data_IF_645416716982
#
_entry.id   IF_645416716982
#
_cell.length_a   1.000
_cell.length_b   1.000
_cell.length_c   1.000
_cell.angle_alpha   90.00
_cell.angle_beta   90.00
_cell.angle_gamma   90.00
#
_symmetry.space_group_name_H-M   'P 1'
#
loop_
_entity.id
_entity.type
_entity.pdbx_description
1 polymer ?
#
# COMPACT_ATOMS: atom_id res chain seq x y z
N UNK A 1 21.38 10.17 11.80
CA UNK A 1 21.52 11.74 12.40
C UNK A 1 19.97 11.76 11.84
N UNK A 2 19.01 12.25 12.36
CA UNK A 2 17.76 13.21 12.38
C UNK A 2 17.03 13.42 13.38
N UNK A 3 17.01 14.50 13.71
CA UNK A 3 16.61 15.33 14.77
C UNK A 3 15.07 15.14 15.53
N UNK A 4 14.65 15.48 16.70
CA UNK A 4 12.91 15.10 16.80
C UNK A 4 12.53 16.44 16.94
N UNK A 5 11.99 17.01 15.65
CA UNK A 5 11.58 17.82 15.64
C UNK A 5 10.82 18.29 14.42
N UNK A 6 10.00 17.56 13.91
CA UNK A 6 9.08 17.62 13.04
C UNK A 6 7.60 18.32 13.11
N UNK A 7 7.87 19.40 14.17
CA UNK A 7 7.14 20.04 14.31
C UNK A 7 6.30 21.49 13.86
N UNK A 8 7.04 21.99 12.56
CA UNK A 8 6.72 22.37 11.80
C UNK A 8 6.43 22.08 10.44
N UNK A 9 6.46 20.77 9.82
CA UNK A 9 6.39 20.58 8.82
C UNK A 9 5.50 20.43 8.01
N UNK A 10 5.04 21.78 7.22
CA UNK A 10 3.53 21.92 6.30
C UNK A 10 3.75 21.63 5.29
N UNK A 11 2.73 21.17 4.46
CA UNK A 11 2.37 20.71 3.09
C UNK A 11 2.33 22.38 2.25
N UNK A 12 3.32 22.32 1.40
CA UNK A 12 3.20 23.45 0.76
C UNK A 12 2.37 23.52 -0.09
N UNK A 13 1.85 22.57 -0.70
CA UNK A 13 0.68 22.27 -1.62
C UNK A 13 -1.08 23.68 -1.31
N UNK A 14 -0.70 24.29 -2.04
CA UNK A 14 -1.78 25.21 -1.61
C UNK A 14 -3.07 24.92 -1.94
N UNK A 15 -3.78 25.41 -0.50
CA UNK A 15 -4.94 25.37 -0.40
C UNK A 15 -5.42 23.58 0.25
N UNK A 16 -4.28 22.92 0.55
CA UNK A 16 -4.62 21.47 1.17
C UNK A 16 -4.43 21.89 2.44
N UNK A 17 -3.52 22.56 3.20
CA UNK A 17 -3.04 22.69 4.40
C UNK A 17 -3.49 23.97 5.42
N UNK A 18 -4.80 24.16 6.41
CA UNK A 18 -5.11 25.25 6.89
C UNK A 18 -3.90 25.39 7.68
N UNK A 19 -4.26 27.05 8.32
CA UNK A 19 -3.17 27.67 9.19
C UNK A 19 -3.08 27.04 10.61
N UNK A 20 -3.81 25.87 10.92
CA UNK A 20 -3.66 24.99 12.13
C UNK A 20 -3.45 23.67 12.05
N UNK A 21 -2.39 23.50 10.51
CA UNK A 21 -2.03 22.29 10.08
C UNK A 21 -3.17 21.10 9.91
N UNK A 22 -4.30 21.20 10.09
CA UNK A 22 -5.41 20.22 9.29
C UNK A 22 -5.45 20.58 7.92
N UNK A 23 -5.59 19.02 7.23
CA UNK A 23 -5.73 18.88 5.79
C UNK A 23 -7.26 18.78 4.95
N UNK A 24 -7.49 18.70 4.09
CA UNK A 24 -8.28 18.76 3.27
C UNK A 24 -8.31 17.81 2.48
N UNK A 25 -8.75 16.65 2.91
CA UNK A 25 -8.62 15.25 2.81
C UNK A 25 -8.98 14.90 1.02
N UNK A 26 -9.88 15.45 0.50
CA UNK A 26 -10.41 15.54 -0.61
C UNK A 26 -9.45 16.05 -1.70
N UNK A 27 -9.08 17.54 -1.12
CA UNK A 27 -7.99 17.74 -2.20
C UNK A 27 -6.46 17.44 -2.22
N UNK A 28 -6.32 16.72 -0.83
CA UNK A 28 -5.09 15.84 -0.88
C UNK A 28 -5.03 14.89 -2.18
N UNK A 29 -6.40 14.06 -1.63
CA UNK A 29 -6.31 12.36 -2.47
C UNK A 29 -6.46 12.73 -4.54
N UNK A 30 -7.23 14.20 -4.54
CA UNK A 30 -7.29 14.78 -6.03
C UNK A 30 -5.69 15.39 -6.41
N UNK A 31 -5.29 15.74 -5.65
CA UNK A 31 -4.25 16.21 -5.69
C UNK A 31 -2.84 15.12 -6.08
N UNK A 32 -2.97 14.20 -5.48
CA UNK A 32 -2.32 12.58 -5.28
C UNK A 32 -2.17 12.08 -6.97
N UNK A 33 -3.88 12.10 -6.94
CA UNK A 33 -4.12 11.37 -8.11
C UNK A 33 -3.49 12.13 -9.55
N UNK A 34 -4.11 13.62 -9.66
CA UNK A 34 -3.40 14.01 -10.94
C UNK A 34 -2.17 14.21 -10.88
N UNK A 35 -1.16 15.10 -9.83
CA UNK A 35 -0.06 15.40 -9.78
C UNK A 35 1.26 14.41 -9.07
N UNK A 36 1.05 13.05 -8.77
CA UNK A 36 1.51 12.15 -7.81
C UNK A 36 2.00 13.26 -6.67
N UNK A 37 2.80 12.71 -6.04
CA UNK A 37 3.62 13.21 -4.70
C UNK A 37 5.21 13.56 -4.93
N UNK A 38 5.61 15.08 -4.45
CA UNK A 38 7.15 15.05 -4.56
C UNK A 38 7.68 14.45 -3.73
N UNK A 39 9.15 14.09 -3.76
CA UNK A 39 9.74 12.97 -3.14
C UNK A 39 10.37 14.19 -1.09
N UNK A 40 10.21 15.39 -1.48
CA UNK A 40 10.57 15.80 -0.29
C UNK A 40 9.01 16.08 0.66
N UNK A 41 8.25 16.00 0.41
CA UNK A 41 6.68 16.13 0.82
C UNK A 41 6.38 14.41 1.09
N UNK A 42 6.52 13.76 0.35
CA UNK A 42 6.03 12.37 0.58
C UNK A 42 6.03 11.94 1.96
N UNK A 43 7.12 11.83 2.29
CA UNK A 43 6.77 11.19 4.12
C UNK A 43 6.06 12.05 4.85
N UNK A 44 5.61 13.14 4.76
CA UNK A 44 4.25 14.10 5.19
C UNK A 44 2.98 13.47 4.81
N UNK A 45 2.78 13.53 3.83
CA UNK A 45 2.08 12.95 2.85
C UNK A 45 0.91 11.76 3.27
N UNK A 46 2.46 10.99 3.33
CA UNK A 46 2.18 9.11 3.66
C UNK A 46 1.10 9.30 5.37
N UNK A 47 1.72 10.03 5.83
CA UNK A 47 1.58 10.32 7.26
C UNK A 47 -0.38 10.08 7.07
N UNK A 48 -0.61 11.29 6.25
CA UNK A 48 -2.35 11.47 6.46
C UNK A 48 -2.64 10.63 5.58
N UNK A 49 -2.41 9.80 4.37
CA UNK A 49 -3.02 8.98 3.32
C UNK A 49 -2.78 7.59 3.73
N UNK A 50 -1.83 7.69 4.97
CA UNK A 50 -2.07 6.06 5.35
C UNK A 50 -2.66 5.65 7.07
N UNK A 51 -3.15 7.16 7.26
CA UNK A 51 -3.93 7.29 7.85
C UNK A 51 -3.60 7.23 9.59
N UNK A 52 -2.26 7.62 9.92
CA UNK A 52 -1.23 7.73 10.93
C UNK A 52 -2.12 9.17 11.35
N UNK A 53 -2.03 10.12 10.98
CA UNK A 53 -2.60 11.14 11.31
C UNK A 53 -3.98 10.93 10.57
N UNK A 54 -5.10 11.41 11.63
CA UNK A 54 -6.43 11.98 10.94
C UNK A 54 -6.15 13.43 9.99
N UNK A 55 -6.88 13.98 8.38
CA UNK A 55 -6.80 14.79 7.91
C UNK A 55 -7.12 15.79 8.94
N UNK A 56 -8.21 15.45 10.23
CA UNK A 56 -9.05 16.73 11.06
C UNK A 56 -8.04 16.89 11.78
N UNK A 57 -6.80 16.71 12.03
CA UNK A 57 -5.56 17.12 13.13
C UNK A 57 -4.93 18.60 12.89
N UNK A 58 -5.11 19.03 14.16
CA UNK A 58 -4.04 20.46 14.17
C UNK A 58 -2.64 19.42 14.22
N UNK A 59 -1.81 20.89 13.55
CA UNK A 59 -0.06 20.19 14.13
C UNK A 59 0.08 20.23 15.55
N UNK A 60 -0.87 20.80 16.19
CA UNK A 60 -0.17 20.86 17.67
C UNK A 60 -0.82 19.22 18.44
N UNK A 61 -2.22 18.52 17.66
CA UNK A 61 -2.64 17.21 18.45
C UNK A 61 -1.81 16.64 17.53
N UNK A 62 -1.20 16.01 16.59
CA UNK A 62 -0.57 15.37 15.51
C UNK A 62 0.54 15.67 16.67
N UNK A 63 1.67 16.38 17.65
CA UNK A 63 2.70 16.50 17.91
C UNK A 63 2.31 15.38 19.36
N UNK A 64 1.54 15.88 20.11
CA UNK A 64 0.63 15.11 21.12
C UNK A 64 0.82 13.31 20.68
N UNK A 65 -0.32 13.01 19.78
CA UNK A 65 -0.67 11.95 19.50
C UNK A 65 0.98 11.02 18.84
N UNK A 66 1.85 11.74 18.32
CA UNK A 66 3.48 11.61 17.76
C UNK A 66 4.01 10.76 19.38
N UNK A 67 3.92 11.61 20.33
CA UNK A 67 4.55 10.81 22.04
C UNK A 67 3.64 9.70 22.07
N UNK A 68 2.17 9.86 22.14
CA UNK A 68 1.39 8.25 22.25
C UNK A 68 1.98 7.48 21.28
N UNK A 69 2.30 6.92 20.11
CA UNK A 69 2.23 6.21 19.27
C UNK A 69 3.49 5.79 18.80
N UNK A 70 4.86 6.75 19.56
CA UNK A 70 6.29 5.81 19.82
C UNK A 70 6.18 5.78 21.28
N UNK A 71 5.18 5.90 21.93
CA UNK A 71 5.24 4.96 23.59
C UNK A 71 4.56 3.80 23.39
N UNK A 72 3.36 3.57 22.58
CA UNK A 72 2.74 2.20 22.45
C UNK A 72 3.78 1.73 21.79
N UNK A 73 4.27 1.80 20.13
CA UNK A 73 5.17 0.84 19.78
C UNK A 73 5.96 -0.02 20.36
N UNK A 74 6.45 1.02 21.69
CA UNK A 74 7.83 0.59 22.13
C UNK A 74 7.47 -0.01 22.94
N UNK A 75 6.05 0.17 24.06
CA UNK A 75 5.72 -1.01 25.26
C UNK A 75 4.70 -1.87 24.11
N UNK A 76 4.72 -2.23 22.91
CA UNK A 76 4.25 -3.27 21.92
C UNK A 76 6.05 -4.10 21.63
N UNK A 77 6.71 -3.45 21.33
CA UNK A 77 7.92 -3.89 21.05
C UNK A 77 8.62 -5.11 22.09
N UNK A 78 8.84 -3.86 23.20
CA UNK A 78 9.24 -4.92 24.33
C UNK A 78 8.64 -6.09 24.71
N UNK A 79 7.03 -6.18 24.81
CA UNK A 79 6.35 -7.34 25.47
C UNK A 79 6.48 -8.54 24.39
N UNK A 80 6.71 -8.54 22.93
CA UNK A 80 6.98 -9.59 22.02
C UNK A 80 9.14 -9.77 22.28
N UNK A 81 9.63 -8.71 23.00
CA UNK A 81 10.73 -9.08 22.90
C UNK A 81 11.06 -10.14 24.17
N UNK A 82 9.92 -9.62 25.51
CA UNK A 82 9.73 -10.55 26.77
C UNK A 82 9.20 -11.80 26.35
N UNK A 83 8.64 -11.71 25.67
CA UNK A 83 7.92 -13.57 25.48
C UNK A 83 8.66 -14.32 24.91
N UNK A 84 9.84 -13.67 23.31
CA UNK A 84 10.38 -14.93 22.63
C UNK A 84 11.44 -13.68 22.97
N UNK A 85 12.57 -13.97 24.05
CA UNK A 85 14.19 -13.19 23.79
C UNK A 85 14.86 -13.89 22.20
N UNK A 86 14.65 -14.90 22.38
CA UNK A 86 15.24 -15.71 20.95
C UNK A 86 14.98 -15.12 20.14
N UNK A 87 13.90 -14.11 19.39
CA UNK A 87 13.96 -13.41 18.19
C UNK A 87 14.66 -12.11 18.38
N UNK A 88 15.41 -11.90 19.49
CA UNK A 88 15.64 -10.18 19.65
C UNK A 88 16.76 -10.60 18.63
N UNK A 89 17.55 -11.38 18.56
CA UNK A 89 18.85 -11.11 17.96
C UNK A 89 18.38 -12.27 16.45
N UNK A 90 18.63 -11.53 15.47
CA UNK A 90 18.46 -12.24 14.29
C UNK A 90 19.92 -13.34 14.04
N UNK A 91 19.75 -14.44 13.97
CA UNK A 91 20.51 -15.49 13.66
C UNK A 91 20.92 -15.69 12.44
N UNK A 92 21.98 -15.52 11.80
CA UNK A 92 22.16 -16.09 10.57
C UNK A 92 23.87 -16.83 10.14
N UNK A 93 23.61 -17.33 9.33
CA UNK A 93 24.78 -17.95 9.43
C UNK A 93 26.19 -17.50 8.56
N UNK A 94 26.49 -16.51 9.28
CA UNK A 94 27.92 -16.03 9.14
C UNK A 94 28.22 -15.15 8.53
N UNK A 95 27.68 -14.17 7.88
CA UNK A 95 27.95 -13.28 7.04
C UNK A 95 27.98 -11.89 7.71
N UNK A 96 29.17 -11.48 7.72
CA UNK A 96 30.07 -10.29 7.79
C UNK A 96 29.14 -8.61 7.90
N UNK A 97 28.38 -8.57 6.73
CA UNK A 97 27.41 -7.55 7.04
C UNK A 97 25.97 -7.47 7.63
N UNK A 98 25.73 -8.74 8.72
CA UNK A 98 24.50 -9.03 9.47
C UNK A 98 25.06 -8.31 11.17
N UNK A 99 26.52 -8.74 10.50
CA UNK A 99 26.84 -8.18 12.32
C UNK A 99 27.40 -6.85 12.16
N UNK A 100 27.25 -6.08 10.61
CA UNK A 100 27.80 -4.72 10.63
C UNK A 100 26.58 -4.36 11.05
N UNK A 101 25.00 -4.46 10.51
CA UNK A 101 23.62 -4.79 10.71
C UNK A 101 23.56 -3.84 12.13
N UNK A 102 23.51 -5.22 13.24
CA UNK A 102 23.64 -5.33 14.82
C UNK A 102 24.56 -4.20 15.34
N UNK A 103 25.57 -4.14 14.61
CA UNK A 103 26.14 -3.16 15.66
C UNK A 103 25.29 -1.53 15.69
N UNK A 104 24.67 -1.50 14.38
CA UNK A 104 24.32 -0.12 14.20
C UNK A 104 22.90 -0.09 14.60
N UNK A 105 22.09 -1.03 14.50
CA UNK A 105 21.36 -1.33 15.25
C UNK A 105 21.05 -0.89 17.05
N UNK A 106 21.94 -1.65 17.37
CA UNK A 106 22.76 -1.48 18.99
C UNK A 106 22.99 0.24 19.31
N UNK A 107 23.62 0.58 18.23
CA UNK A 107 24.17 2.05 18.38
C UNK A 107 23.06 2.61 18.26
N UNK A 108 21.90 2.74 17.40
CA UNK A 108 20.64 3.64 17.45
C UNK A 108 19.85 3.54 18.72
N UNK A 109 19.94 2.26 19.24
CA UNK A 109 19.12 2.33 20.52
C UNK A 109 19.38 2.55 21.85
N UNK A 110 21.10 2.25 21.87
CA UNK A 110 21.24 3.23 22.64
C UNK A 110 21.53 4.65 22.86
N UNK A 111 21.33 5.42 21.43
CA UNK A 111 21.43 6.85 20.80
C UNK A 111 20.09 7.14 21.67
N UNK A 112 18.63 5.97 21.55
CA UNK A 112 17.32 6.51 21.81
C UNK A 112 17.20 6.60 22.92
N UNK A 113 17.90 6.04 24.02
CA UNK A 113 18.12 5.46 25.53
C UNK A 113 18.73 6.44 25.75
N UNK A 114 19.76 7.45 25.36
CA UNK A 114 20.39 8.21 26.17
C UNK A 114 19.26 9.74 25.70
N UNK A 115 18.82 10.07 24.78
CA UNK A 115 18.40 10.93 24.26
C UNK A 115 16.93 11.19 25.18
N UNK A 116 16.22 9.89 25.84
CA UNK A 116 14.88 9.82 26.78
C UNK A 116 15.81 10.16 28.54
N UNK A 117 17.33 10.41 28.45
CA UNK A 117 17.76 10.15 29.76
C UNK A 117 17.83 12.01 30.28
N UNK A 118 18.42 12.68 28.83
CA UNK A 118 18.45 14.17 28.30
C UNK A 118 17.26 14.79 29.00
N UNK A 119 16.26 14.32 28.96
CA UNK A 119 14.54 15.09 28.72
C UNK A 119 14.62 15.81 30.21
N UNK A 120 13.71 16.87 30.27
CA UNK A 120 13.50 17.33 31.49
C UNK A 120 12.24 16.40 32.50
N UNK A 121 12.65 16.47 33.30
CA UNK A 121 11.45 15.76 34.63
C UNK A 121 10.36 15.94 34.19
N UNK A 122 9.59 16.92 34.14
CA UNK A 122 8.12 16.85 33.34
C UNK A 122 7.84 16.39 32.14
N UNK A 123 8.42 16.11 31.05
CA UNK A 123 8.48 15.43 30.19
C UNK A 123 8.83 13.56 30.29
N UNK A 124 9.38 13.52 31.47
CA UNK A 124 9.46 12.28 31.72
C UNK A 124 8.45 11.58 32.26
N UNK A 125 7.70 12.17 33.11
CA UNK A 125 6.80 12.12 33.93
C UNK A 125 5.77 11.96 32.95
N UNK A 126 5.46 12.88 32.00
CA UNK A 126 4.71 12.67 30.61
C UNK A 126 4.34 11.04 30.26
N UNK A 127 6.23 10.68 29.93
CA UNK A 127 6.14 9.71 29.02
C UNK A 127 5.92 8.64 30.05
N UNK A 128 6.18 8.76 31.43
CA UNK A 128 5.88 7.03 32.37
C UNK A 128 4.24 6.82 32.53
N UNK A 129 3.75 8.13 32.15
CA UNK A 129 2.28 7.73 32.37
C UNK A 129 1.87 7.57 31.21
N UNK A 130 2.12 7.83 29.74
CA UNK A 130 1.36 7.05 28.39
C UNK A 130 1.89 5.89 28.80
N UNK A 131 3.20 5.19 29.17
CA UNK A 131 3.62 4.54 28.99
C UNK A 131 2.82 3.11 29.79
N UNK A 132 2.65 3.40 30.93
CA UNK A 132 1.50 3.02 32.10
C UNK A 132 0.38 2.88 30.99
N UNK A 133 -0.34 3.73 30.24
CA UNK A 133 -1.01 3.72 29.51
C UNK A 133 -1.18 2.60 28.59
N UNK A 134 -0.41 2.64 27.88
CA UNK A 134 0.36 1.58 26.54
C UNK A 134 0.35 0.21 28.02
N UNK A 135 0.89 0.42 28.70
CA UNK A 135 1.10 -1.46 28.98
C UNK A 135 -0.24 -1.57 29.48
N UNK A 136 -0.71 -0.90 30.18
CA UNK A 136 -2.67 -0.96 30.43
C UNK A 136 -3.24 -1.89 29.30
N UNK A 137 -3.35 -1.19 28.01
CA UNK A 137 -3.46 -1.16 26.88
C UNK A 137 -3.49 -2.61 26.39
N UNK A 138 -2.21 -2.96 26.26
CA UNK A 138 -1.74 -4.14 25.82
C UNK A 138 -1.59 -5.26 26.95
N UNK A 139 -1.88 -5.16 28.15
CA UNK A 139 -1.59 -6.38 29.16
C UNK A 139 -2.17 -7.76 28.73
N UNK A 140 -3.68 -7.43 27.93
CA UNK A 140 -4.38 -8.44 27.73
C UNK A 140 -4.51 -9.28 26.53
N UNK A 141 -3.31 -8.79 25.50
CA UNK A 141 -2.77 -9.21 24.16
C UNK A 141 -1.76 -10.54 24.60
N UNK A 142 -1.93 -11.41 24.39
CA UNK A 142 -1.60 -12.99 24.68
C UNK A 142 -1.11 -12.96 23.13
N UNK A 143 0.34 -13.85 23.40
CA UNK A 143 0.92 -14.26 21.77
C UNK A 143 0.89 -15.96 22.12
N UNK A 144 0.54 -16.67 20.65
CA UNK A 144 0.77 -17.84 20.64
C UNK A 144 2.24 -18.27 20.08
N UNK A 145 2.76 -19.02 21.12
CA UNK A 145 4.21 -19.13 21.15
C UNK A 145 4.75 -19.67 19.42
N UNK A 146 4.21 -20.59 19.58
CA UNK A 146 4.41 -21.40 17.55
C UNK A 146 4.15 -20.78 16.99
N UNK A 147 3.03 -19.99 16.45
CA UNK A 147 2.33 -19.04 15.47
C UNK A 147 3.30 -18.10 15.38
N UNK A 148 4.14 -17.37 16.71
CA UNK A 148 4.77 -15.76 16.55
C UNK A 148 6.10 -16.41 16.23
N UNK A 149 6.41 -17.76 16.35
CA UNK A 149 7.99 -18.27 16.27
C UNK A 149 8.00 -18.28 15.02
N UNK A 150 6.99 -19.31 13.97
CA UNK A 150 6.64 -19.25 12.83
C UNK A 150 6.51 -18.02 12.03
N UNK A 151 6.16 -16.95 12.39
CA UNK A 151 6.16 -15.42 11.21
C UNK A 151 7.40 -15.55 11.22
N UNK A 152 8.45 -15.24 12.78
CA UNK A 152 9.81 -14.71 12.94
C UNK A 152 10.49 -15.13 12.06
N UNK A 153 10.33 -17.07 11.79
CA UNK A 153 11.19 -17.79 11.15
C UNK A 153 11.28 -17.35 9.54
N UNK A 154 9.82 -16.98 8.99
CA UNK A 154 9.74 -16.52 7.90
C UNK A 154 10.39 -15.07 7.46
N UNK A 155 9.96 -14.25 8.28
CA UNK A 155 10.17 -13.06 8.22
C UNK A 155 12.04 -12.93 8.38
N UNK A 156 12.68 -13.89 8.95
CA UNK A 156 14.11 -13.94 9.51
C UNK A 156 14.91 -14.27 8.08
N UNK A 157 13.79 -14.88 6.81
CA UNK A 157 14.42 -15.53 5.35
C UNK A 157 14.06 -14.01 4.58
N UNK A 158 13.47 -13.17 4.54
CA UNK A 158 12.58 -12.27 3.88
C UNK A 158 13.45 -10.95 4.23
N UNK A 159 13.57 -11.05 5.39
CA UNK A 159 13.96 -9.04 5.42
C UNK A 159 15.45 -9.45 4.78
N UNK A 160 16.38 -10.58 5.17
CA UNK A 160 17.94 -10.09 3.90
C UNK A 160 17.94 -9.75 2.83
N UNK A 161 17.10 -10.63 2.18
CA UNK A 161 16.57 -10.11 0.51
C UNK A 161 15.94 -9.05 -0.05
N UNK A 162 15.25 -8.33 1.24
CA UNK A 162 14.43 -7.66 0.82
C UNK A 162 15.11 -6.16 0.03
N UNK A 163 14.75 -5.83 -1.26
CA UNK A 163 15.38 -4.33 -1.98
C UNK A 163 16.27 -4.29 -1.87
N UNK A 164 17.60 -4.87 -1.81
CA UNK A 164 19.41 -4.47 -1.79
C UNK A 164 19.60 -4.09 -2.94
N UNK A 165 19.04 -3.73 -3.63
CA UNK A 165 19.50 -2.65 -4.70
C UNK A 165 18.81 -1.26 -4.49
N UNK A 166 18.13 -0.96 -3.39
CA UNK A 166 18.00 0.09 -3.08
C UNK A 166 19.24 0.51 -2.03
N UNK A 167 19.84 2.58 -2.39
CA UNK A 167 20.75 2.51 -1.61
C UNK A 167 20.42 2.15 -0.23
N UNK A 168 19.11 3.11 0.26
CA UNK A 168 18.77 2.65 1.65
C UNK A 168 18.72 1.57 2.87
N UNK A 169 19.07 0.45 2.07
CA UNK A 169 19.13 -0.83 1.91
C UNK A 169 20.77 -1.33 1.75
N UNK A 170 21.58 -1.14 0.72
CA UNK A 170 22.46 -1.24 0.65
C UNK A 170 23.91 -1.45 1.04
N UNK A 171 24.09 -0.32 1.88
CA UNK A 171 25.62 0.29 2.48
C UNK A 171 25.28 -0.20 4.03
N UNK A 172 24.36 -0.16 4.62
CA UNK A 172 23.60 0.08 6.03
C UNK A 172 22.71 -1.29 6.22
N UNK A 173 23.25 -2.11 6.58
CA UNK A 173 21.95 -3.42 6.71
C UNK A 173 21.27 -3.67 8.11
N UNK A 174 21.74 -2.30 8.39
CA UNK A 174 20.72 -1.75 9.90
C UNK A 174 19.48 -1.53 9.89
N UNK A 175 18.48 -0.87 8.49
CA UNK A 175 17.31 -1.16 8.38
C UNK A 175 16.65 -1.85 8.25
N UNK A 176 17.52 -3.01 7.25
CA UNK A 176 16.76 -4.63 7.41
C UNK A 176 16.45 -4.62 9.00
N UNK A 177 17.12 -4.77 9.85
CA UNK A 177 16.65 -5.32 11.36
C UNK A 177 15.56 -4.00 11.57
N UNK A 178 15.37 -2.52 11.50
CA UNK A 178 14.65 -2.10 11.78
C UNK A 178 13.27 -2.41 10.95
N UNK A 179 12.91 -3.08 9.60
CA UNK A 179 12.18 -3.69 9.23
C UNK A 179 11.44 -4.89 9.41
N UNK A 180 12.38 -5.83 10.18
CA UNK A 180 12.40 -6.83 10.34
C UNK A 180 11.50 -6.86 12.34
N UNK A 181 12.41 -5.78 13.13
CA UNK A 181 11.56 -5.53 13.76
C UNK A 181 9.96 -4.80 14.14
N UNK A 182 9.61 -4.22 13.15
CA UNK A 182 8.25 -3.57 12.73
C UNK A 182 7.47 -4.84 12.35
N UNK A 183 8.19 -5.66 11.34
CA UNK A 183 7.18 -7.00 10.79
C UNK A 183 6.65 -7.69 11.86
N UNK A 184 7.76 -7.91 13.19
CA UNK A 184 7.67 -9.06 14.27
C UNK A 184 6.46 -8.55 15.26
N UNK A 185 6.27 -7.02 15.04
CA UNK A 185 5.87 -6.39 16.29
C UNK A 185 4.54 -6.54 15.36
N UNK A 186 4.09 -6.28 14.43
CA UNK A 186 3.24 -6.28 13.43
C UNK A 186 2.57 -7.88 13.65
N UNK A 187 3.11 -9.03 13.53
CA UNK A 187 2.84 -10.03 13.52
C UNK A 187 2.01 -10.70 14.87
N UNK A 188 2.59 -10.07 16.18
CA UNK A 188 2.80 -10.71 17.50
C UNK A 188 1.08 -9.78 17.97
N UNK A 189 0.59 -8.88 17.36
CA UNK A 189 -0.32 -7.71 17.99
C UNK A 189 -1.40 -7.66 16.83
N UNK A 190 -1.39 -8.35 15.54
CA UNK A 190 -2.36 -9.15 14.65
C UNK A 190 -1.93 -10.14 14.02
N UNK A 191 -2.63 -11.06 15.12
CA UNK A 191 -2.33 -12.69 14.96
C UNK A 191 -3.17 -13.21 13.93
N UNK A 192 -4.16 -12.71 13.65
CA UNK A 192 -5.27 -13.13 12.55
C UNK A 192 -4.82 -13.02 10.81
N UNK A 193 -3.92 -12.21 11.03
CA UNK A 193 -3.17 -11.65 9.65
C UNK A 193 -1.77 -12.50 9.87
N UNK A 194 -1.13 -12.23 11.01
CA UNK A 194 0.79 -12.59 10.85
C UNK A 194 1.22 -12.02 10.37
N UNK A 195 2.22 -12.93 9.65
CA UNK A 195 3.26 -12.54 8.83
C UNK A 195 2.77 -13.16 7.43
N UNK A 196 2.56 -12.46 5.94
CA UNK A 196 2.80 -13.95 4.72
C UNK A 196 3.70 -12.95 4.26
N UNK A 197 3.83 -13.45 3.48
CA UNK A 197 5.66 -13.64 2.12
C UNK A 197 5.05 -12.03 1.31
N UNK A 198 5.74 -11.41 1.38
CA UNK A 198 5.28 -9.90 0.53
C UNK A 198 5.26 -9.00 1.72
N UNK A 199 4.69 -9.69 2.78
CA UNK A 199 4.46 -8.22 3.67
C UNK A 199 6.46 -7.34 3.84
N UNK A 200 7.25 -8.00 3.84
CA UNK A 200 8.42 -7.38 3.95
C UNK A 200 8.79 -6.46 2.18
N UNK A 201 8.43 -6.45 1.36
CA UNK A 201 9.06 -5.81 0.38
C UNK A 201 7.59 -4.91 0.26
N UNK A 202 6.24 -4.88 0.58
CA UNK A 202 5.38 -3.46 1.08
C UNK A 202 6.09 -2.73 2.25
N UNK A 203 6.18 -3.22 3.43
CA UNK A 203 6.67 -2.54 4.59
C UNK A 203 8.44 -1.54 4.47
N UNK A 204 9.06 -2.37 3.30
CA UNK A 204 10.14 -1.90 3.14
C UNK A 204 9.85 -0.13 2.47
N UNK A 205 8.75 -0.12 1.44
CA UNK A 205 8.39 1.16 1.16
C UNK A 205 8.19 2.18 2.33
N UNK A 206 6.77 1.88 3.00
CA UNK A 206 6.90 2.90 4.08
C UNK A 206 8.21 3.33 5.03
N UNK A 207 9.20 2.32 5.14
CA UNK A 207 10.29 2.19 5.98
C UNK A 207 11.57 2.98 5.13
N UNK A 208 11.26 3.73 3.94
CA UNK A 208 12.49 4.43 3.03
C UNK A 208 11.37 5.38 2.92
N UNK A 209 10.19 5.74 3.03
CA UNK A 209 9.77 6.84 2.59
C UNK A 209 9.71 7.72 4.11
N UNK A 210 9.32 7.08 5.26
CA UNK A 210 9.56 7.49 6.31
C UNK A 210 10.49 7.75 6.84
N UNK A 211 11.41 6.98 7.06
CA UNK A 211 12.91 6.82 7.50
C UNK A 211 12.51 6.64 9.10
N UNK A 212 11.48 6.20 9.64
CA UNK A 212 10.64 6.21 11.00
C UNK A 212 10.16 5.13 11.30
N UNK A 213 11.04 3.75 12.22
CA UNK A 213 10.27 2.59 12.96
C UNK A 213 8.90 2.79 13.02
N UNK A 214 8.48 4.07 14.03
CA UNK A 214 7.26 4.04 14.68
C UNK A 214 6.29 4.45 13.64
N UNK A 215 6.87 5.13 12.59
CA UNK A 215 6.13 5.81 11.94
C UNK A 215 5.51 5.07 10.37
N UNK A 216 6.53 4.00 9.85
CA UNK A 216 5.97 2.91 9.07
C UNK A 216 5.59 2.28 9.78
N UNK A 217 5.13 1.57 11.16
CA UNK A 217 4.34 0.55 11.94
C UNK A 217 3.38 1.10 11.70
N UNK A 218 2.59 2.27 12.35
CA UNK A 218 1.36 2.57 12.73
C UNK A 218 0.92 2.60 11.23
N UNK A 219 1.69 3.48 9.79
CA UNK A 219 0.72 3.93 8.99
C UNK A 219 1.15 2.52 7.81
N UNK A 220 1.66 1.05 8.16
CA UNK A 220 1.69 0.32 7.46
C UNK A 220 0.38 -0.71 8.11
N UNK A 221 0.09 -0.44 9.88
CA UNK A 221 -0.72 -0.99 10.16
C UNK A 221 -1.91 -0.92 9.34
N UNK A 222 -2.58 0.57 9.77
CA UNK A 222 -3.16 1.23 9.28
C UNK A 222 -3.90 0.86 7.79
N UNK A 223 -2.49 0.62 6.93
CA UNK A 223 -2.50 0.25 5.52
C UNK A 223 -2.98 -1.51 5.66
N UNK A 224 -2.88 -2.14 6.11
CA UNK A 224 -3.34 -3.69 6.90
C UNK A 224 -4.36 -4.20 6.96
N UNK A 225 -5.11 -2.78 8.03
CA UNK A 225 -6.29 -3.04 8.18
C UNK A 225 -7.29 -3.25 6.84
N UNK A 226 -7.03 -2.23 5.60
CA UNK A 226 -7.79 -2.08 5.01
C UNK A 226 -7.68 -3.75 3.60
N UNK A 227 -6.08 -4.11 3.65
CA UNK A 227 -6.04 -4.78 2.56
C UNK A 227 -5.19 -6.37 3.30
N UNK A 228 -5.28 -6.19 4.51
CA UNK A 228 -5.03 -7.77 5.25
C UNK A 228 -5.79 -8.92 4.44
N UNK A 229 -6.77 -8.96 3.98
CA UNK A 229 -7.65 -10.03 3.13
C UNK A 229 -6.86 -10.76 1.93
N UNK A 230 -6.37 -9.73 1.54
CA UNK A 230 -5.52 -10.02 0.30
C UNK A 230 -3.65 -10.87 0.41
N UNK A 231 -3.64 -11.02 1.39
CA UNK A 231 -2.55 -11.52 2.17
C UNK A 231 -3.49 -12.87 3.08
N UNK A 232 -4.25 -12.95 3.08
CA UNK A 232 -4.92 -14.40 3.51
C UNK A 232 -5.01 -15.21 2.60
N UNK A 233 -5.41 -16.78 3.09
CA UNK A 233 -5.75 -17.50 2.24
C UNK A 233 -6.47 -17.23 0.86
N UNK A 234 -7.37 -16.29 1.01
CA UNK A 234 -8.46 -15.83 0.13
C UNK A 234 -7.98 -15.01 -1.00
N UNK A 235 -6.67 -14.98 -1.50
CA UNK A 235 -5.78 -14.16 -2.50
C UNK A 235 -5.80 -14.90 -3.39
N UNK A 236 -6.45 -16.01 -3.91
CA UNK A 236 -7.03 -16.49 -5.19
C UNK A 236 -8.06 -15.52 -5.51
N UNK A 237 -8.92 -14.87 -4.53
CA UNK A 237 -10.37 -14.28 -5.29
C UNK A 237 -9.87 -13.25 -6.21
N UNK A 238 -8.57 -12.43 -5.80
CA UNK A 238 -8.05 -11.31 -7.04
C UNK A 238 -7.56 -12.01 -8.17
N UNK A 239 -6.95 -13.33 -7.98
CA UNK A 239 -6.87 -13.93 -9.39
C UNK A 239 -8.05 -13.70 -10.24
N UNK A 240 -9.11 -14.69 -9.24
CA UNK A 240 -10.58 -14.91 -10.21
C UNK A 240 -10.64 -13.54 -10.91
N UNK A 241 -10.89 -12.43 -10.05
CA UNK A 241 -11.38 -11.23 -10.57
C UNK A 241 -10.69 -10.72 -12.03
N UNK A 242 -9.12 -10.80 -11.90
CA UNK A 242 -8.08 -10.38 -13.22
C UNK A 242 -8.74 -11.83 -14.37
N UNK A 243 -8.29 -12.56 -13.69
CA UNK A 243 -9.04 -13.55 -15.12
C UNK A 243 -10.40 -12.99 -15.37
N UNK A 244 -11.46 -13.08 -14.93
CA UNK A 244 -13.02 -12.75 -15.14
C UNK A 244 -12.84 -11.24 -15.75
N UNK A 245 -12.17 -10.19 -15.71
CA UNK A 245 -11.97 -8.96 -16.16
C UNK A 245 -11.01 -9.10 -17.76
N UNK A 246 -10.10 -10.01 -17.83
CA UNK A 246 -9.53 -10.39 -19.22
C UNK A 246 -10.09 -11.08 -20.20
N UNK A 247 -11.12 -12.24 -19.68
CA UNK A 247 -12.00 -12.88 -20.32
C UNK A 247 -13.16 -11.67 -20.98
N UNK A 248 -13.48 -10.73 -20.20
CA UNK A 248 -14.41 -9.15 -20.61
C UNK A 248 -13.70 -8.64 -21.56
N UNK A 249 -12.45 -8.34 -21.70
CA UNK A 249 -11.86 -7.60 -22.73
C UNK A 249 -11.32 -7.67 -23.69
N UNK A 250 -10.70 -8.96 -23.61
CA UNK A 250 -10.20 -10.20 -24.83
C UNK A 250 -10.28 -11.50 -24.45
N UNK A 251 -11.20 -12.41 -24.66
CA UNK A 251 -11.54 -13.67 -24.76
C UNK A 251 -10.67 -14.54 -24.95
N UNK A 252 -9.83 -14.18 -26.57
CA UNK A 252 -9.12 -14.84 -26.98
C UNK A 252 -7.68 -14.88 -25.91
N UNK A 253 -7.28 -14.05 -25.37
CA UNK A 253 -6.01 -13.68 -24.71
C UNK A 253 -6.41 -14.62 -23.41
N UNK A 254 -7.33 -14.19 -23.37
CA UNK A 254 -7.91 -15.36 -22.11
C UNK A 254 -7.85 -16.79 -21.79
N UNK A 255 -8.54 -16.84 -23.29
CA UNK A 255 -8.75 -18.34 -23.31
C UNK A 255 -7.06 -19.36 -23.50
N UNK A 256 -6.20 -18.27 -24.37
CA UNK A 256 -4.96 -18.63 -24.70
C UNK A 256 -4.28 -18.94 -22.52
N UNK A 257 -4.40 -18.32 -22.12
CA UNK A 257 -3.75 -18.17 -20.52
C UNK A 257 -4.76 -19.16 -19.75
N UNK A 258 -5.50 -19.64 -20.19
CA UNK A 258 -6.01 -20.51 -19.13
C UNK A 258 -6.03 -22.17 -19.96
N UNK A 259 -5.69 -22.19 -20.46
CA UNK A 259 -5.33 -23.50 -21.13
C UNK A 259 -5.10 -24.65 -20.23
N UNK A 260 -4.75 -26.08 -20.46
CA UNK A 260 -4.55 -26.92 -19.70
C UNK A 260 -3.36 -27.08 -19.05
N UNK A 261 -2.12 -26.52 -19.13
CA UNK A 261 -0.67 -26.11 -19.12
C UNK A 261 -0.24 -24.29 -18.01
N UNK A 262 -1.39 -23.65 -18.28
CA UNK A 262 -1.24 -22.45 -17.72
C UNK A 262 -2.15 -22.05 -16.18
N UNK A 263 -2.01 -22.99 -15.18
CA UNK A 263 -2.85 -22.84 -14.61
C UNK A 263 -2.90 -21.37 -13.66
N UNK A 264 -4.07 -20.64 -13.76
CA UNK A 264 -4.67 -19.83 -12.92
C UNK A 264 -4.06 -18.61 -12.56
N UNK A 265 -3.39 -17.59 -14.03
CA UNK A 265 -2.61 -16.62 -13.92
C UNK A 265 -1.34 -16.51 -12.90
N UNK A 266 -1.13 -17.83 -12.28
CA UNK A 266 0.43 -17.46 -11.10
C UNK A 266 1.19 -16.88 -11.68
N UNK A 267 1.74 -16.36 -12.63
CA UNK A 267 2.33 -15.61 -13.38
C UNK A 267 2.32 -14.37 -12.72
N UNK A 268 1.30 -13.77 -12.54
CA UNK A 268 0.96 -12.30 -12.45
C UNK A 268 1.20 -12.03 -10.86
N UNK A 269 1.71 -12.16 -10.13
CA UNK A 269 2.13 -11.28 -8.88
C UNK A 269 1.55 -9.84 -8.46
N UNK A 270 1.60 -9.08 -9.60
CA UNK A 270 2.01 -7.97 -9.56
C UNK A 270 0.46 -7.16 -8.56
N UNK A 271 -0.79 -7.94 -8.43
CA UNK A 271 -1.51 -7.06 -7.44
C UNK A 271 -1.05 -6.98 -6.27
N UNK A 272 -0.39 -8.17 -5.95
CA UNK A 272 -0.47 -8.46 -4.26
C UNK A 272 0.68 -7.65 -3.69
N UNK A 273 1.62 -7.00 -4.68
CA UNK A 273 2.63 -5.92 -4.77
C UNK A 273 2.94 -4.54 -5.35
N UNK A 274 1.29 -4.73 -5.54
CA UNK A 274 1.10 -2.89 -6.33
C UNK A 274 1.94 -3.06 -6.88
N UNK A 275 2.82 -3.48 -8.16
CA UNK A 275 3.49 -3.30 -9.34
C UNK A 275 4.98 -2.72 -8.53
N UNK A 276 5.22 -3.29 -7.80
CA UNK A 276 6.83 -2.78 -7.35
C UNK A 276 8.04 -2.97 -8.37
N UNK A 277 7.77 -4.10 -8.70
CA UNK A 277 9.00 -4.42 -9.84
C UNK A 277 8.97 -4.07 -11.36
N UNK A 278 7.83 -3.95 -12.02
CA UNK A 278 7.38 -3.75 -13.28
C UNK A 278 7.79 -1.98 -13.22
N UNK A 279 7.84 -1.06 -12.07
CA UNK A 279 7.93 0.28 -12.43
C UNK A 279 9.15 0.52 -12.14
N UNK A 280 9.88 1.41 -12.82
CA UNK A 280 11.02 2.27 -11.90
C UNK A 280 10.91 2.92 -10.62
N UNK A 281 11.92 2.55 -9.61
CA UNK A 281 11.11 3.16 -8.12
C UNK A 281 10.46 4.49 -8.07
N UNK A 282 10.54 5.22 -8.33
CA UNK A 282 9.88 6.69 -8.27
C UNK A 282 8.61 6.73 -8.53
N UNK A 283 8.21 5.79 -9.97
CA UNK A 283 7.01 5.47 -10.45
C UNK A 283 6.23 4.61 -9.77
N UNK A 284 7.39 3.75 -9.26
CA UNK A 284 6.11 2.07 -8.24
C UNK A 284 5.86 3.00 -6.94
N UNK A 285 6.56 3.85 -6.36
CA UNK A 285 6.14 4.53 -5.12
C UNK A 285 4.92 5.92 -5.58
N UNK A 286 4.53 6.11 -6.89
CA UNK A 286 3.26 7.35 -7.46
C UNK A 286 2.75 6.33 -7.76
N UNK A 287 2.67 5.38 -7.98
CA UNK A 287 1.44 4.36 -8.77
C UNK A 287 0.89 3.94 -6.95
N UNK A 288 2.11 3.42 -6.50
CA UNK A 288 1.43 3.02 -4.76
C UNK A 288 0.73 4.31 -3.97
N UNK A 289 0.58 5.19 -4.26
CA UNK A 289 -0.20 6.38 -3.54
C UNK A 289 -0.86 6.35 -4.72
N UNK A 290 -1.17 6.72 -5.92
CA UNK A 290 -2.56 6.55 -6.56
C UNK A 290 -3.33 5.35 -6.23
N UNK A 291 -3.20 4.49 -5.83
CA UNK A 291 -3.80 3.23 -5.78
C UNK A 291 -4.44 3.32 -3.88
N UNK A 292 -3.88 3.74 -3.38
CA UNK A 292 -3.42 3.93 -1.97
C UNK A 292 -5.02 5.06 -1.57
N UNK A 293 -5.26 5.93 -2.54
CA UNK A 293 -5.79 7.18 -2.16
C UNK A 293 -7.45 7.21 -2.35
N UNK A 294 -7.73 6.14 -2.60
CA UNK A 294 -9.11 5.45 -3.07
C UNK A 294 -10.31 6.44 -4.28
N UNK A 295 -9.20 7.08 -4.54
CA UNK A 295 -10.09 8.14 -5.59
C UNK A 295 -10.90 7.82 -6.24
N UNK A 296 -10.59 6.43 -7.12
CA UNK A 296 -11.33 5.78 -8.22
C UNK A 296 -12.16 4.98 -7.93
N UNK A 297 -11.93 4.45 -7.03
CA UNK A 297 -13.05 4.10 -6.07
C UNK A 297 -14.57 4.94 -5.72
N UNK A 298 -14.06 5.78 -4.98
CA UNK A 298 -15.12 7.03 -4.71
C UNK A 298 -15.43 7.78 -5.63
N UNK A 299 -14.87 7.50 -6.90
CA UNK A 299 -15.75 8.23 -8.22
C UNK A 299 -16.47 7.18 -8.93
N UNK A 300 -16.06 5.72 -9.01
CA UNK A 300 -16.92 4.79 -9.24
C UNK A 300 -18.15 4.62 -8.57
N UNK A 301 -18.51 4.91 -6.99
CA UNK A 301 -19.46 4.77 -6.27
C UNK A 301 -19.92 6.17 -6.44
N UNK A 302 -19.58 7.63 -6.54
CA UNK A 302 -19.77 8.44 -7.22
C UNK A 302 -20.98 8.61 -8.42
N UNK A 303 -19.98 7.79 -9.26
CA UNK A 303 -21.27 7.35 -10.75
C UNK A 303 -22.26 6.49 -10.45
N UNK A 304 -21.98 5.80 -9.21
CA UNK A 304 -23.16 4.89 -8.70
C UNK A 304 -24.33 5.62 -7.92
N UNK A 305 -23.93 6.53 -7.49
CA UNK A 305 -24.99 7.14 -6.57
C UNK A 305 -24.99 7.64 -7.62
N UNK A 306 -25.00 9.16 -8.63
CA UNK A 306 -25.50 9.50 -9.52
C UNK A 306 -26.83 9.31 -10.30
N UNK A 307 -26.32 7.45 -11.08
CA UNK A 307 -26.78 6.52 -11.79
C UNK A 307 -28.74 6.42 -10.58
N UNK A 308 -28.15 6.14 -9.48
CA UNK A 308 -28.84 5.52 -8.50
C UNK A 308 -30.41 6.34 -8.29
N UNK A 309 -29.96 8.20 -8.02
CA UNK A 309 -30.38 9.17 -8.23
C UNK A 309 -31.32 9.27 -9.27
N UNK A 310 -30.27 9.09 -10.35
CA UNK A 310 -31.23 9.31 -11.89
C UNK A 310 -32.53 7.96 -11.96
N UNK A 311 -32.25 7.01 -11.80
CA UNK A 311 -33.31 5.87 -11.48
C UNK A 311 -34.29 6.55 -11.01
N UNK A 312 -34.43 7.08 -9.32
CA UNK A 312 -35.63 7.60 -8.46
C UNK A 312 -35.66 8.41 -9.10
N UNK A 313 -35.40 9.42 -10.23
CA UNK A 313 -36.18 10.28 -10.45
C UNK A 313 -36.98 10.43 -12.05
N UNK A 314 -36.82 9.53 -11.99
CA UNK A 314 -37.58 8.53 -13.15
C UNK A 314 -37.74 7.01 -13.02
N UNK A 315 -39.47 7.51 -12.56
CA UNK A 315 -40.23 6.45 -12.20
C UNK A 315 -40.56 5.52 -13.94
N UNK A 316 -40.12 4.75 -14.46
CA UNK A 316 -40.39 3.69 -14.92
C UNK A 316 -39.63 3.56 -16.21
N UNK A 317 -38.80 2.49 -15.56
CA UNK A 317 -37.84 1.86 -17.03
C UNK A 317 -37.50 -0.22 -16.91
N UNK A 318 -38.13 -1.05 -16.41
CA UNK A 318 -37.97 -2.32 -16.71
C UNK A 318 -37.49 -3.21 -17.31
N UNK A 319 -36.04 -2.98 -17.48
CA UNK A 319 -34.51 -3.73 -18.40
C UNK A 319 -34.48 -3.73 -16.92
N UNK A 320 -33.46 -5.26 -16.60
CA UNK A 320 -32.64 -5.76 -16.01
C UNK A 320 -31.82 -5.33 -16.80
N UNK A 321 -30.62 -3.89 -16.72
CA UNK A 321 -29.34 -3.59 -17.25
C UNK A 321 -28.72 -4.57 -16.64
N UNK A 322 -27.41 -5.13 -17.08
CA UNK A 322 -26.16 -5.58 -16.10
C UNK A 322 -25.49 -4.44 -16.12
N UNK A 323 -25.61 -4.46 -14.24
CA UNK A 323 -25.33 -3.96 -13.46
C UNK A 323 -23.06 -3.60 -13.69
N UNK A 324 -22.85 -2.43 -13.09
CA UNK A 324 -21.59 -2.56 -13.29
C UNK A 324 -20.94 -3.37 -12.12
N UNK A 325 -19.79 -4.46 -12.47
CA UNK A 325 -19.60 -5.58 -11.59
C UNK A 325 -18.25 -4.30 -10.76
N UNK A 326 -18.99 -3.79 -9.45
CA UNK A 326 -18.09 -3.27 -8.35
C UNK A 326 -16.98 -3.69 -7.67
N UNK A 327 -16.80 -5.03 -8.09
CA UNK A 327 -15.52 -5.90 -7.64
C UNK A 327 -14.55 -5.76 -8.61
N UNK A 328 -14.42 -4.88 -9.62
CA UNK A 328 -13.49 -4.62 -10.78
C UNK A 328 -12.79 -3.14 -10.30
N UNK A 329 -11.69 -3.19 -9.41
CA UNK A 329 -11.11 -2.44 -9.16
C UNK A 329 -9.90 -1.77 -9.87
N UNK A 330 -9.51 -0.79 -10.05
CA UNK A 330 -8.45 -0.05 -10.81
C UNK A 330 -7.12 -0.52 -10.98
N UNK A 331 -6.88 -1.35 -10.10
CA UNK A 331 -5.61 -2.28 -10.50
C UNK A 331 -5.55 -3.42 -11.09
N UNK A 332 -6.71 -3.64 -11.12
CA UNK A 332 -7.41 -4.45 -12.64
C UNK A 332 -7.53 -4.49 -13.66
N UNK A 333 -7.62 -3.22 -13.94
CA UNK A 333 -7.71 -2.41 -15.52
C UNK A 333 -5.94 -1.86 -15.42
N UNK A 334 -5.14 -1.42 -14.64
CA UNK A 334 -4.14 -1.59 -14.80
C UNK A 334 -2.95 -2.79 -15.05
N UNK A 335 -3.83 -4.23 -14.74
CA UNK A 335 -3.23 -4.98 -14.79
C UNK A 335 -3.29 -5.23 -16.60
N UNK A 336 -5.04 -5.67 -16.41
CA UNK A 336 -4.92 -5.59 -17.91
C UNK A 336 -5.06 -4.71 -19.27
N UNK A 337 -4.11 -3.39 -18.68
CA UNK A 337 -3.85 -2.28 -19.78
C UNK A 337 -2.60 -2.98 -20.17
N UNK A 338 -1.37 -3.51 -19.54
CA UNK A 338 -0.11 -4.35 -19.26
C UNK A 338 -0.69 -5.32 -20.01
N UNK A 339 -1.07 -6.85 -19.85
CA UNK A 339 -1.41 -7.77 -20.49
C UNK A 339 -2.31 -7.44 -22.07
N UNK A 340 -2.82 -6.37 -22.11
CA UNK A 340 -3.50 -6.15 -23.82
C UNK A 340 -2.58 -5.49 -24.66
N UNK A 341 -1.48 -4.71 -24.04
CA UNK A 341 -0.57 -4.08 -24.31
C UNK A 341 0.75 -5.20 -25.04
N UNK A 342 0.35 -6.15 -23.68
CA UNK A 342 1.67 -7.53 -24.28
C UNK A 342 1.06 -8.29 -24.91
N UNK A 343 -0.18 -8.42 -25.46
CA UNK A 343 -0.98 -9.63 -26.38
C UNK A 343 -0.10 -10.60 -27.35
N UNK A 344 0.63 -10.18 -28.13
CA UNK A 344 1.06 -10.48 -29.18
C UNK A 344 2.36 -11.01 -28.43
N UNK A 345 2.97 -10.68 -27.63
CA UNK A 345 3.99 -11.55 -26.58
C UNK A 345 2.97 -12.74 -26.23
N UNK A 346 2.28 -12.77 -25.51
CA UNK A 346 1.44 -13.43 -24.58
C UNK A 346 1.19 -14.76 -25.45
N UNK A 347 0.41 -14.26 -26.54
CA UNK A 347 0.23 -15.39 -27.10
C UNK A 347 0.68 -16.01 -27.62
N UNK A 348 2.13 -15.86 -28.07
CA UNK A 348 3.21 -16.77 -28.58
C UNK A 348 4.13 -17.60 -27.36
N UNK A 349 3.78 -17.50 -26.01
CA UNK A 349 3.75 -18.22 -24.98
C UNK A 349 3.46 -19.58 -24.54
N UNK A 350 4.69 -20.58 -24.74
CA UNK A 350 3.73 -21.94 -25.06
C UNK A 350 3.49 -22.50 -23.91
N UNK A 351 4.48 -21.98 -22.73
CA UNK A 351 4.39 -22.84 -21.46
C UNK A 351 5.19 -21.49 -19.87
N UNK A 352 4.90 -22.11 -18.84
CA UNK A 352 4.66 -21.22 -18.11
C UNK A 352 6.15 -20.93 -17.74
N UNK A 353 7.09 -21.56 -18.11
CA UNK A 353 8.32 -20.42 -17.68
C UNK A 353 8.50 -19.43 -18.98
N UNK A 354 8.61 -19.44 -20.05
CA UNK A 354 8.20 -18.37 -21.49
C UNK A 354 7.38 -17.18 -20.26
N UNK A 355 5.98 -17.60 -19.91
CA UNK A 355 5.37 -16.39 -18.96
C UNK A 355 6.60 -15.94 -17.97
N UNK A 356 6.99 -16.61 -17.40
CA UNK A 356 8.04 -16.43 -16.00
C UNK A 356 9.05 -15.26 -16.60
N UNK A 357 9.53 -15.31 -17.80
CA UNK A 357 10.41 -15.06 -18.65
C UNK A 357 10.21 -13.51 -19.06
N UNK A 358 8.48 -13.56 -20.04
CA UNK A 358 8.30 -12.45 -19.96
C UNK A 358 7.76 -11.24 -18.98
N UNK A 359 7.20 -11.97 -17.66
CA UNK A 359 7.19 -10.92 -16.72
C UNK A 359 8.29 -10.51 -16.10
N UNK A 360 9.50 -11.31 -15.82
CA UNK A 360 10.69 -11.10 -15.68
C UNK A 360 11.14 -9.92 -16.26
N UNK A 361 10.89 -9.71 -17.64
CA UNK A 361 11.67 -8.99 -19.26
C UNK A 361 10.94 -7.48 -18.68
N UNK A 362 9.72 -7.24 -18.32
CA UNK A 362 9.23 -6.20 -17.86
C UNK A 362 9.20 -5.24 -16.60
N UNK A 363 10.47 -5.93 -15.48
CA UNK A 363 10.71 -5.17 -14.68
C UNK A 363 11.50 -4.20 -14.57
N UNK A 364 11.03 -2.88 -13.98
CA UNK A 364 11.73 -1.62 -13.92
C UNK A 364 11.75 -1.05 -15.56
N UNK A 365 11.07 -1.43 -16.34
CA UNK A 365 10.72 -0.91 -17.96
C UNK A 365 9.31 -0.46 -18.21
N UNK A 366 8.22 -0.65 -17.41
CA UNK A 366 7.01 0.02 -17.75
C UNK A 366 6.87 1.46 -17.48
N UNK A 367 6.73 2.40 -18.60
CA UNK A 367 6.04 3.24 -18.23
C UNK A 367 4.53 3.58 -17.78
N UNK A 368 4.30 4.58 -16.37
CA UNK A 368 3.49 5.06 -15.38
C UNK A 368 2.49 5.40 -16.13
N UNK A 369 2.75 6.49 -17.27
CA UNK A 369 1.58 7.74 -17.44
C UNK A 369 0.93 6.92 -18.66
N UNK A 370 1.68 6.35 -19.25
CA UNK A 370 1.11 5.59 -20.64
C UNK A 370 0.32 4.34 -20.06
N UNK A 371 0.53 3.56 -19.31
CA UNK A 371 -0.14 2.43 -18.35
C UNK A 371 -1.32 3.05 -17.85
N UNK A 372 -1.25 4.10 -16.89
CA UNK A 372 -2.64 4.86 -16.57
C UNK A 372 -3.32 5.35 -17.25
N UNK A 373 -2.82 5.57 -18.08
CA UNK A 373 -4.12 6.11 -19.72
C UNK A 373 -4.77 5.37 -20.13
N UNK A 374 -4.08 3.87 -20.63
CA UNK A 374 -4.67 3.08 -21.18
C UNK A 374 -5.53 2.27 -20.40
N UNK A 375 -5.19 2.24 -18.51
CA UNK A 375 -5.87 1.62 -17.54
C UNK A 375 -7.19 2.59 -17.85
N UNK A 376 -7.48 3.54 -17.51
CA UNK A 376 -8.26 4.65 -17.48
C UNK A 376 -9.36 4.29 -18.71
N UNK A 377 -8.74 4.43 -20.11
CA UNK A 377 -9.32 3.91 -21.18
C UNK A 377 -10.19 2.87 -20.98
N UNK A 378 -9.54 1.49 -20.41
CA UNK A 378 -10.09 0.29 -20.63
C UNK A 378 -11.57 0.24 -19.22
N UNK A 379 -11.32 1.10 -18.46
CA UNK A 379 -12.19 1.31 -17.34
C UNK A 379 -13.41 1.96 -17.81
N UNK A 380 -12.91 3.42 -18.44
CA UNK A 380 -14.04 3.84 -19.34
C UNK A 380 -15.24 3.20 -20.40
N UNK A 381 -14.36 2.20 -20.84
CA UNK A 381 -15.14 1.49 -22.06
C UNK A 381 -15.97 0.45 -21.73
N UNK A 382 -15.23 -0.45 -20.68
CA UNK A 382 -15.83 -1.27 -19.97
C UNK A 382 -17.60 -0.33 -18.90
N UNK A 383 -16.87 0.52 -18.36
CA UNK A 383 -18.24 1.29 -18.13
C UNK A 383 -19.35 1.80 -18.80
N UNK A 384 -19.14 2.29 -19.81
CA UNK A 384 -19.60 2.47 -21.32
C UNK A 384 -20.43 1.25 -22.31
N UNK A 385 -19.71 0.23 -22.35
CA UNK A 385 -20.98 -0.60 -22.49
C UNK A 385 -21.40 -1.61 -21.55
N UNK A 386 -21.08 -1.54 -20.08
CA UNK A 386 -22.14 -1.91 -19.33
C UNK A 386 -23.72 -0.97 -19.39
N UNK A 387 -23.29 0.11 -19.61
CA UNK A 387 -24.49 1.56 -19.85
C UNK A 387 -24.79 1.46 -21.69
N UNK A 388 -24.66 0.65 -22.52
CA UNK A 388 -24.65 0.82 -23.82
C UNK A 388 -26.09 0.57 -24.42
N UNK A 389 -26.95 0.24 -23.42
CA UNK A 389 -28.46 0.24 -23.95
C UNK A 389 -29.32 1.53 -23.86
N UNK A 390 -28.35 2.22 -22.94
CA UNK A 390 -29.23 3.42 -22.64
C UNK A 390 -28.44 4.64 -23.77
N UNK A 391 -27.40 4.67 -24.26
CA UNK A 391 -26.83 5.72 -25.14
C UNK A 391 -27.06 5.33 -26.51
N UNK A 392 -28.17 4.50 -26.93
CA UNK A 392 -28.52 4.48 -28.13
C UNK A 392 -30.05 4.73 -28.85
N UNK A 393 -30.96 5.33 -27.82
CA UNK A 393 -31.58 6.40 -27.60
C UNK A 393 -31.48 7.80 -27.99
N UNK A 394 -30.24 8.25 -27.96
CA UNK A 394 -29.82 9.74 -27.81
C UNK A 394 -28.66 9.93 -28.48
N UNK A 395 -27.54 8.97 -28.83
CA UNK A 395 -25.97 9.74 -28.89
C UNK A 395 -25.82 9.33 -30.86
N UNK A 396 -26.34 9.81 -31.50
CA UNK A 396 -26.01 9.97 -33.22
C UNK A 396 -25.36 12.00 -32.93
N UNK A 397 -24.41 12.00 -32.06
CA UNK A 397 -23.83 13.35 -32.59
C UNK A 397 -23.02 13.74 -31.00
N UNK A 398 -22.25 14.20 -31.09
CA UNK A 398 -21.03 14.57 -29.91
C UNK A 398 -19.52 13.69 -29.41
N UNK A 399 -18.39 14.29 -29.91
CA UNK A 399 -17.20 13.65 -29.85
C UNK A 399 -16.86 14.32 -27.98
N UNK A 400 -17.20 15.40 -27.94
CA UNK A 400 -16.96 16.04 -26.68
C UNK A 400 -17.21 15.86 -25.63
N UNK A 401 -18.19 14.85 -25.34
CA UNK A 401 -18.63 14.25 -23.89
C UNK A 401 -17.43 13.38 -23.29
N UNK A 402 -17.16 12.55 -24.72
CA UNK A 402 -15.89 11.49 -24.14
C UNK A 402 -14.23 12.68 -23.27
N UNK A 403 -14.32 13.55 -23.73
CA UNK A 403 -13.19 14.78 -22.85
C UNK A 403 -14.08 15.17 -21.56
N UNK A 404 -15.32 15.62 -21.32
CA UNK A 404 -16.12 15.91 -20.66
C UNK A 404 -16.15 14.56 -19.36
N UNK A 405 -16.13 13.32 -19.47
CA UNK A 405 -16.23 12.42 -18.51
C UNK A 405 -14.85 12.21 -17.67
N UNK A 406 -13.79 12.07 -18.86
CA UNK A 406 -12.41 12.08 -18.49
C UNK A 406 -12.19 13.17 -17.92
N UNK A 407 -12.32 14.35 -17.99
CA UNK A 407 -12.22 15.52 -17.44
C UNK A 407 -12.73 15.37 -16.34
N UNK A 408 -13.60 14.90 -15.80
CA UNK A 408 -14.96 14.70 -14.12
C UNK A 408 -14.05 13.90 -13.73
N UNK A 409 -13.22 12.58 -14.50
CA UNK A 409 -12.59 11.76 -13.06
C UNK A 409 -11.53 12.56 -12.85
N UNK A 410 -11.13 13.36 -13.61
CA UNK A 410 -9.56 13.90 -13.63
C UNK A 410 -9.84 15.10 -12.56
N UNK A 411 -10.94 15.95 -12.73
CA UNK A 411 -11.12 17.41 -12.54
C UNK A 411 -11.63 17.22 -10.79
#
# INVERSE_FOLDING_TARGET
>A
VSSPVLSGARLTLPGIMDAEGRVDESRLRLHIFKNGVSPSERGLVWRFLFGMYPCSSTALERSLLQEQLVVRYRVMKRKWQQFLPSAVRMHLNGTDELVAAVRYFDQRQAQAQQQTQDQSEEVRDRLAFLELQAQILFERVTFDQEELREAVRIIDKDAPRTNRDLNYYGEGSGNLLVLRDILITYAAFHPEVSYAQGMNDLCSRFLEVLDSEVDTFWSFSCYMEKFSKDFRADGLHRKILEAALLKELDPQLYAHLVTDSMESFTFCHWLLLGFQREFEHSDALRLFEILSCDHLELISQQVDRARYQERLARKHSTSALQAVNTDFTFELFICAAILLENRESLLRCQDDVQLIQFTSSLQGKLDLNSTLKKAEHHFYNYCKRCAWDYMTGRCRAHKSKEEDFLYQLRS
#
